data_IF_874749754856
#
_entry.id   IF_874749754856
#
_cell.length_a   1.000
_cell.length_b   1.000
_cell.length_c   1.000
_cell.angle_alpha   90.00
_cell.angle_beta   90.00
_cell.angle_gamma   90.00
#
_symmetry.space_group_name_H-M   'P 1'
#
loop_
_entity.id
_entity.type
_entity.pdbx_description
1 polymer ?
#
# COMPACT_ATOMS: atom_id res chain seq x y z
N UNK A 1 8.67 9.50 20.16
CA UNK A 1 8.43 9.04 19.11
C UNK A 1 7.43 8.56 18.51
N UNK A 2 6.18 9.10 17.94
CA UNK A 2 4.62 8.47 18.11
C UNK A 2 4.77 7.55 17.13
N UNK A 3 4.63 6.38 17.22
CA UNK A 3 4.87 4.79 16.85
C UNK A 3 3.74 5.26 16.09
N UNK A 4 2.82 5.24 16.16
CA UNK A 4 2.09 5.42 14.64
C UNK A 4 2.44 6.12 13.35
N UNK A 5 3.06 7.55 13.59
CA UNK A 5 3.50 8.02 12.67
C UNK A 5 4.79 7.25 12.24
N UNK A 6 5.76 6.71 12.65
CA UNK A 6 6.93 5.85 12.27
C UNK A 6 6.23 4.63 11.36
N UNK A 7 5.19 3.95 11.43
CA UNK A 7 4.70 2.96 10.86
C UNK A 7 4.12 3.93 9.67
N UNK A 8 3.28 5.23 9.63
CA UNK A 8 3.08 5.44 8.49
C UNK A 8 4.30 5.95 7.59
N UNK A 9 5.35 6.54 7.63
CA UNK A 9 6.47 6.85 6.74
C UNK A 9 6.98 5.41 6.22
N UNK A 10 7.24 4.48 7.34
CA UNK A 10 7.50 2.93 6.42
C UNK A 10 6.75 2.84 5.37
N UNK A 11 5.22 2.60 5.80
CA UNK A 11 4.00 2.52 5.07
C UNK A 11 4.49 3.16 3.51
N UNK A 12 4.72 4.30 3.55
CA UNK A 12 4.77 5.86 2.46
C UNK A 12 5.81 5.41 2.01
N UNK A 13 7.27 5.03 2.54
CA UNK A 13 8.23 4.79 2.20
C UNK A 13 8.11 3.88 0.83
N UNK A 14 7.51 2.48 1.60
CA UNK A 14 7.50 1.08 0.79
C UNK A 14 6.50 1.42 -0.31
N UNK A 15 5.07 2.22 -0.36
CA UNK A 15 4.48 2.47 -1.38
C UNK A 15 5.29 3.42 -2.63
N UNK A 16 5.88 4.27 -2.16
CA UNK A 16 6.94 4.76 -2.88
C UNK A 16 7.75 3.70 -3.63
N UNK A 17 8.97 3.12 -2.79
CA UNK A 17 9.67 2.32 -3.27
C UNK A 17 9.00 1.32 -4.53
N UNK A 18 8.03 1.02 -4.21
CA UNK A 18 7.46 -0.26 -5.17
C UNK A 18 6.20 -0.14 -6.38
N UNK A 19 6.35 1.67 -6.27
CA UNK A 19 5.51 2.41 -7.55
C UNK A 19 5.90 2.61 -8.96
N UNK A 20 7.19 2.36 -9.01
CA UNK A 20 8.31 2.55 -10.02
C UNK A 20 8.45 0.77 -10.74
N UNK A 21 8.25 -0.33 -10.12
CA UNK A 21 8.22 -1.34 -10.12
C UNK A 21 6.74 -1.26 -11.26
N UNK A 22 5.34 -1.15 -10.02
CA UNK A 22 4.37 -1.40 -10.45
C UNK A 22 4.14 -0.22 -11.77
N UNK A 23 4.81 0.80 -11.93
CA UNK A 23 4.50 0.99 -13.40
C UNK A 23 4.81 0.40 -14.76
N UNK A 24 6.46 0.29 -14.24
CA UNK A 24 6.73 -0.73 -15.22
C UNK A 24 6.29 -1.87 -15.76
N UNK A 25 5.75 -2.60 -14.83
CA UNK A 25 5.15 -4.03 -14.79
C UNK A 25 3.97 -3.39 -16.03
N UNK A 26 3.50 -2.33 -15.33
CA UNK A 26 2.16 -1.65 -16.40
C UNK A 26 2.42 -1.57 -17.85
N UNK A 27 3.36 -1.20 -18.03
CA UNK A 27 3.77 -0.43 -19.47
C UNK A 27 4.23 -1.88 -20.34
N UNK A 28 4.44 -3.36 -19.66
CA UNK A 28 5.07 -4.27 -20.66
C UNK A 28 3.69 -5.44 -20.24
N UNK A 29 3.26 -5.25 -19.12
CA UNK A 29 2.50 -6.43 -19.28
C UNK A 29 0.94 -6.43 -19.93
N UNK A 30 0.27 -7.46 -20.43
CA UNK A 30 -1.07 -7.34 -21.34
C UNK A 30 -2.08 -7.13 -19.60
N UNK A 31 -1.60 -7.54 -18.39
CA UNK A 31 -2.30 -7.49 -17.63
C UNK A 31 -2.22 -6.52 -16.36
N UNK A 32 -1.82 -5.51 -17.21
CA UNK A 32 -1.68 -4.04 -16.74
C UNK A 32 -1.98 -3.66 -15.12
N UNK A 33 -3.06 -4.17 -15.06
CA UNK A 33 -4.26 -3.70 -13.97
C UNK A 33 -3.40 -4.40 -12.79
N UNK A 34 -3.20 -5.79 -12.41
CA UNK A 34 -3.14 -6.77 -11.51
C UNK A 34 -2.22 -5.65 -10.01
N UNK A 35 -1.41 -5.12 -10.46
CA UNK A 35 -0.42 -4.46 -9.64
C UNK A 35 -1.16 -3.19 -8.57
N UNK A 36 -2.13 -2.69 -9.32
CA UNK A 36 -3.03 -1.53 -8.94
C UNK A 36 -3.90 -2.39 -7.61
N UNK A 37 -4.61 -3.61 -8.32
CA UNK A 37 -5.16 -4.68 -7.32
C UNK A 37 -4.55 -5.36 -6.54
N UNK A 38 -3.26 -5.40 -6.47
CA UNK A 38 -2.55 -5.95 -5.14
C UNK A 38 -2.36 -4.83 -4.09
N UNK A 39 -2.20 -3.51 -4.47
CA UNK A 39 -2.04 -2.25 -4.01
C UNK A 39 -3.20 -2.21 -3.15
N UNK A 40 -4.57 -2.06 -3.74
CA UNK A 40 -6.13 -2.07 -3.44
C UNK A 40 -6.46 -3.24 -2.23
N UNK A 41 -5.80 -4.31 -2.41
CA UNK A 41 -5.84 -5.38 -0.85
C UNK A 41 -5.01 -4.80 -0.08
N UNK A 42 -3.79 -4.35 -0.35
CA UNK A 42 -3.04 -4.14 0.25
C UNK A 42 -3.39 -2.84 1.60
N UNK A 43 -3.95 -1.71 0.80
CA UNK A 43 -4.68 -0.44 1.44
C UNK A 43 -5.95 -1.37 2.47
N UNK A 44 -6.67 -1.93 1.60
CA UNK A 44 -8.04 -2.41 2.05
C UNK A 44 -7.47 -3.10 3.92
N UNK A 45 -6.38 -4.14 3.62
CA UNK A 45 -6.15 -4.90 4.66
C UNK A 45 -6.01 -4.20 6.12
N UNK A 46 -4.70 -2.90 5.09
CA UNK A 46 -4.35 -1.96 6.50
C UNK A 46 -5.59 -1.29 7.09
N UNK A 47 -6.84 -0.76 6.44
CA UNK A 47 -7.61 -0.06 6.72
C UNK A 47 -9.03 -0.59 7.70
N UNK A 48 -9.17 -2.15 7.63
CA UNK A 48 -9.75 -2.97 8.06
C UNK A 48 -8.75 -2.48 9.67
N UNK A 49 -7.61 -3.16 9.84
CA UNK A 49 -6.67 -3.53 10.77
C UNK A 49 -7.04 -2.15 11.85
N UNK A 50 -6.76 -1.07 11.10
CA UNK A 50 -6.75 0.09 11.82
C UNK A 50 -8.21 0.58 12.26
N UNK A 51 -9.23 0.47 11.57
CA UNK A 51 -10.49 0.48 11.80
C UNK A 51 -11.32 -0.39 13.02
N UNK A 52 -10.63 -1.38 13.45
CA UNK A 52 -10.60 -2.36 14.71
C UNK A 52 -10.38 -1.90 15.61
N UNK A 53 -9.21 -1.22 15.54
CA UNK A 53 -7.85 -0.45 16.88
C UNK A 53 -8.87 0.75 17.33
N UNK A 54 -9.79 1.01 16.26
CA UNK A 54 -10.81 2.72 16.91
C UNK A 54 -12.13 2.12 17.53
N UNK A 55 -11.72 1.56 18.42
CA UNK A 55 -12.82 1.17 19.71
C UNK A 55 -12.37 2.74 20.30
N UNK A 56 -13.93 3.36 20.99
CA UNK A 56 -13.84 4.44 21.33
C UNK A 56 -13.32 4.44 23.61
#
# INVERSE_FOLDING_TARGET
MNPAAGVLVVLLGALLFLSPIAIWVASIAPAWWWPFVAWAVLIAVIAFHVLGRRDP
#
